data_IF_432327953990
#
_entry.id   IF_432327953990
#
_cell.length_a   1.000
_cell.length_b   1.000
_cell.length_c   1.000
_cell.angle_alpha   90.00
_cell.angle_beta   90.00
_cell.angle_gamma   90.00
#
_symmetry.space_group_name_H-M   'P 1'
#
loop_
_entity.id
_entity.type
_entity.pdbx_description
1 polymer ?
2 polymer ?
3 non-polymer ?
4 water ?
#
# COMPACT_ATOMS: atom_id res chain seq x y z
N UNK A 5 21.13 -3.75 -16.96
CA UNK A 5 21.59 -4.99 -17.60
C UNK A 5 20.93 -6.21 -16.95
N UNK A 6 21.66 -6.91 -16.08
CA UNK A 6 21.11 -8.06 -15.37
C UNK A 6 20.60 -7.61 -14.00
N UNK A 7 19.39 -7.06 -13.97
CA UNK A 7 18.84 -6.50 -12.73
C UNK A 7 18.57 -7.54 -11.65
N UNK A 8 19.08 -7.28 -10.45
CA UNK A 8 18.86 -8.17 -9.31
C UNK A 8 17.73 -7.64 -8.44
N UNK A 9 16.82 -8.53 -8.08
CA UNK A 9 15.73 -8.19 -7.18
C UNK A 9 15.89 -8.96 -5.87
N UNK A 10 15.84 -8.25 -4.76
CA UNK A 10 15.75 -8.88 -3.46
C UNK A 10 14.29 -8.92 -3.06
N UNK A 11 13.82 -10.08 -2.60
CA UNK A 11 12.45 -10.26 -2.15
C UNK A 11 12.37 -10.90 -0.78
N UNK A 12 11.43 -10.44 0.04
CA UNK A 12 11.21 -11.02 1.34
C UNK A 12 9.79 -10.78 1.86
N UNK A 13 9.36 -11.66 2.75
CA UNK A 13 8.06 -11.53 3.41
C UNK A 13 8.09 -10.42 4.46
N UNK A 14 9.30 -10.10 4.92
CA UNK A 14 9.50 -9.12 5.98
C UNK A 14 10.31 -7.92 5.47
N UNK A 15 10.22 -6.78 6.15
CA UNK A 15 10.98 -5.58 5.76
C UNK A 15 12.47 -5.85 5.64
N UNK A 16 13.07 -5.26 4.60
CA UNK A 16 14.49 -5.49 4.29
C UNK A 16 15.38 -4.57 5.10
N UNK A 17 16.62 -5.01 5.37
CA UNK A 17 17.61 -4.12 5.96
C UNK A 17 17.85 -2.97 5.00
N UNK A 18 17.98 -1.74 5.53
CA UNK A 18 18.26 -0.61 4.65
C UNK A 18 19.68 -0.71 4.11
N UNK A 19 19.88 -0.32 2.86
CA UNK A 19 21.24 -0.32 2.35
C UNK A 19 21.61 1.07 1.91
N UNK A 20 22.91 1.35 1.90
CA UNK A 20 23.41 2.68 1.65
C UNK A 20 24.34 2.68 0.46
N UNK A 21 24.12 3.65 -0.44
CA UNK A 21 24.96 3.82 -1.60
C UNK A 21 26.15 4.72 -1.27
N UNK A 22 27.34 4.11 -1.22
CA UNK A 22 28.55 4.80 -0.76
C UNK A 22 29.74 4.56 -1.68
N UNK A 23 30.62 5.55 -1.73
CA UNK A 23 31.94 5.37 -2.32
C UNK A 23 32.92 5.35 -1.14
N UNK A 24 33.47 4.18 -0.82
CA UNK A 24 34.24 4.07 0.41
C UNK A 24 35.71 4.45 0.24
N UNK A 25 36.12 4.73 -1.00
CA UNK A 25 37.45 5.27 -1.28
C UNK A 25 37.46 5.96 -2.65
N UNK A 26 38.42 6.85 -2.89
CA UNK A 26 38.47 7.60 -4.15
C UNK A 26 38.80 6.71 -5.33
N UNK A 27 39.39 5.55 -5.04
CA UNK A 27 39.87 4.65 -6.08
C UNK A 27 38.83 3.65 -6.58
N UNK A 28 37.59 3.74 -6.07
CA UNK A 28 36.54 2.82 -6.53
C UNK A 28 35.18 3.50 -6.65
N UNK A 29 34.38 3.01 -7.59
CA UNK A 29 33.07 3.59 -7.81
C UNK A 29 32.12 3.29 -6.66
N UNK A 30 31.00 4.01 -6.60
CA UNK A 30 30.03 3.75 -5.54
C UNK A 30 29.43 2.36 -5.66
N UNK A 31 28.94 1.83 -4.55
CA UNK A 31 28.12 0.62 -4.57
C UNK A 31 27.34 0.60 -3.27
N UNK A 32 26.58 -0.46 -3.04
CA UNK A 32 25.69 -0.53 -1.88
C UNK A 32 26.26 -1.36 -0.75
N UNK A 33 25.92 -0.96 0.47
CA UNK A 33 26.45 -1.54 1.70
C UNK A 33 25.37 -1.57 2.76
N UNK A 34 25.44 -2.55 3.64
CA UNK A 34 24.68 -2.52 4.87
C UNK A 34 25.60 -2.04 5.97
N UNK A 35 25.03 -1.43 7.00
CA UNK A 35 25.75 -1.33 8.26
C UNK A 35 25.96 -2.75 8.78
N UNK A 36 27.21 -3.09 9.10
CA UNK A 36 27.56 -4.43 9.57
C UNK A 36 26.75 -4.83 10.82
N UNK A 37 26.55 -3.87 11.72
CA UNK A 37 25.78 -4.14 12.94
C UNK A 37 24.32 -4.52 12.65
N UNK A 38 23.74 -3.90 11.61
CA UNK A 38 22.39 -4.28 11.19
C UNK A 38 22.35 -5.75 10.74
N UNK A 39 23.37 -6.16 10.01
CA UNK A 39 23.47 -7.53 9.51
C UNK A 39 23.69 -8.54 10.63
N UNK A 40 24.56 -8.21 11.58
CA UNK A 40 24.83 -9.13 12.69
C UNK A 40 23.60 -9.30 13.58
N UNK A 41 22.90 -8.19 13.82
CA UNK A 41 21.68 -8.23 14.62
C UNK A 41 20.62 -9.09 13.95
N UNK A 42 20.46 -8.92 12.64
CA UNK A 42 19.50 -9.70 11.90
C UNK A 42 19.83 -11.19 11.93
N UNK A 43 21.11 -11.52 11.79
CA UNK A 43 21.54 -12.93 11.74
C UNK A 43 21.73 -13.52 13.14
N UNK A 44 21.84 -12.65 14.14
CA UNK A 44 22.15 -13.05 15.51
C UNK A 44 23.45 -13.85 15.58
N UNK A 45 24.44 -13.40 14.82
CA UNK A 45 25.77 -13.98 14.85
C UNK A 45 26.74 -12.89 15.23
N UNK A 46 27.86 -13.27 15.83
CA UNK A 46 28.88 -12.30 16.18
C UNK A 46 29.79 -12.04 14.99
N UNK A 47 30.50 -10.91 15.04
CA UNK A 47 31.49 -10.54 14.03
C UNK A 47 32.50 -11.64 13.80
N UNK A 48 33.03 -12.19 14.89
CA UNK A 48 34.05 -13.23 14.81
C UNK A 48 33.52 -14.44 14.06
N UNK A 49 32.36 -14.94 14.46
CA UNK A 49 31.69 -16.02 13.75
C UNK A 49 31.46 -15.67 12.29
N UNK A 50 30.88 -14.50 12.04
CA UNK A 50 30.55 -14.09 10.68
C UNK A 50 31.78 -14.09 9.77
N UNK A 51 32.83 -13.40 10.21
CA UNK A 51 34.02 -13.23 9.38
C UNK A 51 34.79 -14.54 9.20
N UNK A 52 34.66 -15.45 10.15
CA UNK A 52 35.33 -16.75 10.05
C UNK A 52 34.61 -17.69 9.09
N UNK A 53 33.29 -17.68 9.13
CA UNK A 53 32.52 -18.60 8.30
C UNK A 53 32.29 -18.09 6.88
N UNK A 54 32.14 -16.77 6.76
CA UNK A 54 31.89 -16.14 5.47
C UNK A 54 32.97 -15.12 5.12
N UNK A 55 34.17 -15.60 4.81
CA UNK A 55 35.30 -14.67 4.65
C UNK A 55 35.23 -13.92 3.33
N UNK A 56 34.49 -14.44 2.36
CA UNK A 56 34.42 -13.79 1.05
C UNK A 56 33.63 -12.48 1.05
N UNK A 57 32.74 -12.28 2.03
CA UNK A 57 32.00 -11.02 2.13
C UNK A 57 32.94 -9.90 2.52
N UNK A 58 32.77 -8.73 1.90
CA UNK A 58 33.69 -7.62 2.15
C UNK A 58 33.24 -6.74 3.32
N UNK A 59 34.07 -6.69 4.36
CA UNK A 59 33.86 -5.79 5.48
C UNK A 59 34.81 -4.61 5.35
N UNK A 60 34.29 -3.41 5.49
CA UNK A 60 35.15 -2.24 5.48
C UNK A 60 34.67 -1.21 6.49
N UNK A 61 35.54 -0.27 6.80
CA UNK A 61 35.21 0.76 7.77
C UNK A 61 35.21 2.12 7.09
N UNK A 62 34.54 3.08 7.71
CA UNK A 62 34.41 4.41 7.17
C UNK A 62 34.26 5.33 8.35
N UNK A 63 34.82 6.55 8.26
CA UNK A 63 34.54 7.54 9.30
C UNK A 63 33.04 7.79 9.42
N UNK A 64 32.53 7.80 10.65
CA UNK A 64 31.10 7.98 10.88
C UNK A 64 30.60 9.28 10.28
N UNK A 65 31.43 10.32 10.37
CA UNK A 65 31.06 11.62 9.84
C UNK A 65 31.03 11.62 8.33
N UNK A 66 31.93 10.87 7.71
CA UNK A 66 31.92 10.72 6.26
C UNK A 66 30.72 9.87 5.78
N UNK A 67 30.38 8.85 6.58
CA UNK A 67 29.19 8.02 6.32
C UNK A 67 27.94 8.91 6.29
N UNK A 68 27.81 9.77 7.30
CA UNK A 68 26.70 10.72 7.36
C UNK A 68 26.69 11.64 6.13
N UNK A 69 27.85 12.19 5.81
CA UNK A 69 27.99 13.13 4.69
C UNK A 69 27.51 12.55 3.36
N UNK A 70 27.91 11.31 3.07
CA UNK A 70 27.50 10.65 1.84
C UNK A 70 26.02 10.21 1.87
N UNK A 71 25.56 9.80 3.04
CA UNK A 71 24.17 9.34 3.17
C UNK A 71 23.24 10.54 2.99
N UNK A 72 23.66 11.68 3.53
CA UNK A 72 22.90 12.92 3.42
C UNK A 72 22.78 13.43 1.98
N UNK A 73 23.66 12.95 1.11
CA UNK A 73 23.61 13.35 -0.29
C UNK A 73 22.64 12.47 -1.11
N UNK A 74 22.09 11.44 -0.49
CA UNK A 74 21.11 10.60 -1.16
C UNK A 74 19.80 11.34 -1.40
N UNK A 75 19.29 11.26 -2.63
CA UNK A 75 18.03 11.90 -2.98
C UNK A 75 16.83 11.04 -2.56
N UNK A 76 17.03 9.72 -2.49
CA UNK A 76 15.93 8.81 -2.16
C UNK A 76 15.61 8.78 -0.68
N UNK A 77 16.63 8.89 0.17
CA UNK A 77 16.41 8.81 1.61
C UNK A 77 15.87 10.11 2.17
N UNK A 78 14.78 10.03 2.92
CA UNK A 78 14.27 11.20 3.62
C UNK A 78 15.15 11.43 4.84
N UNK A 79 15.22 12.68 5.31
CA UNK A 79 15.94 13.05 6.54
C UNK A 79 15.68 12.10 7.71
N UNK A 80 14.43 11.69 7.90
CA UNK A 80 14.09 10.76 8.98
C UNK A 80 14.75 9.39 8.82
N UNK A 81 14.98 8.98 7.58
CA UNK A 81 15.58 7.68 7.29
C UNK A 81 17.10 7.67 7.45
N UNK A 82 17.73 8.81 7.19
CA UNK A 82 19.17 8.92 7.31
C UNK A 82 19.64 8.69 8.74
N UNK A 83 20.66 7.84 8.92
CA UNK A 83 21.23 7.57 10.24
C UNK A 83 21.75 8.84 10.94
N UNK A 84 22.33 9.75 10.17
CA UNK A 84 22.86 10.98 10.73
C UNK A 84 22.99 12.06 9.67
N UNK A 85 23.14 13.31 10.11
CA UNK A 85 23.12 14.45 9.22
C UNK A 85 24.41 15.24 9.14
N UNK A 86 24.36 16.38 8.47
CA UNK A 86 25.54 17.22 8.26
C UNK A 86 25.94 17.96 9.53
N UNK A 87 25.03 18.00 10.50
CA UNK A 87 25.27 18.71 11.75
C UNK A 87 25.84 17.79 12.82
N UNK A 88 26.08 16.54 12.45
CA UNK A 88 26.55 15.55 13.41
C UNK A 88 28.04 15.27 13.26
N UNK A 89 28.85 16.24 13.62
CA UNK A 89 30.30 16.07 13.56
C UNK A 89 30.76 15.22 14.75
N UNK A 90 31.84 14.46 14.56
CA UNK A 90 32.50 13.79 15.66
C UNK A 90 33.29 14.81 16.48
N UNK A 91 33.38 14.59 17.81
CA UNK A 91 34.12 15.51 18.68
C UNK A 91 35.61 15.58 18.32
N UNK A 92 36.26 16.70 18.64
CA UNK A 92 37.69 16.88 18.33
C UNK A 92 38.55 15.79 18.95
N UNK A 93 39.56 15.34 18.20
CA UNK A 93 40.52 14.37 18.70
C UNK A 93 39.98 12.97 18.81
N UNK A 94 38.96 12.66 18.00
CA UNK A 94 38.38 11.32 17.96
C UNK A 94 38.38 10.72 16.56
N UNK A 95 38.17 9.42 16.48
CA UNK A 95 38.00 8.74 15.21
C UNK A 95 36.85 7.75 15.30
N UNK A 96 35.63 8.27 15.40
CA UNK A 96 34.43 7.45 15.34
C UNK A 96 34.26 6.86 13.94
N UNK A 97 33.97 5.57 13.87
CA UNK A 97 33.80 4.92 12.57
C UNK A 97 32.57 4.01 12.55
N UNK A 98 32.15 3.61 11.35
CA UNK A 98 31.11 2.61 11.17
C UNK A 98 31.66 1.44 10.37
N UNK A 99 31.17 0.23 10.64
CA UNK A 99 31.57 -0.95 9.86
C UNK A 99 30.51 -1.25 8.81
N UNK A 100 30.94 -1.52 7.59
CA UNK A 100 30.03 -1.75 6.48
C UNK A 100 30.33 -3.10 5.82
N UNK A 101 29.30 -3.76 5.33
CA UNK A 101 29.49 -4.99 4.58
C UNK A 101 28.82 -4.85 3.21
N UNK A 102 29.51 -5.29 2.16
CA UNK A 102 29.07 -5.00 0.80
C UNK A 102 27.80 -5.76 0.45
N UNK A 103 26.91 -5.08 -0.27
CA UNK A 103 25.63 -5.61 -0.69
C UNK A 103 25.88 -6.55 -1.86
N UNK A 104 25.56 -7.83 -1.68
CA UNK A 104 25.84 -8.83 -2.70
C UNK A 104 24.90 -10.01 -2.48
N UNK A 105 24.56 -10.73 -3.57
CA UNK A 105 23.48 -11.74 -3.57
C UNK A 105 23.62 -12.80 -2.49
N UNK A 106 24.83 -13.32 -2.27
CA UNK A 106 25.00 -14.40 -1.27
C UNK A 106 24.68 -13.92 0.14
N UNK A 107 24.94 -12.64 0.40
CA UNK A 107 24.60 -12.07 1.70
C UNK A 107 23.08 -11.92 1.82
N UNK A 108 22.42 -11.50 0.74
CA UNK A 108 20.96 -11.40 0.74
C UNK A 108 20.32 -12.75 1.06
N UNK A 109 20.86 -13.83 0.49
CA UNK A 109 20.29 -15.16 0.77
C UNK A 109 20.46 -15.55 2.22
N UNK A 110 21.67 -15.35 2.75
CA UNK A 110 21.99 -15.58 4.15
C UNK A 110 21.03 -14.82 5.06
N UNK A 111 20.64 -13.61 4.65
CA UNK A 111 19.69 -12.81 5.40
C UNK A 111 18.24 -13.32 5.29
N UNK A 112 18.02 -14.35 4.48
CA UNK A 112 16.70 -14.92 4.35
C UNK A 112 15.88 -14.41 3.18
N UNK A 113 16.50 -13.57 2.35
CA UNK A 113 15.79 -13.05 1.18
C UNK A 113 15.88 -14.00 0.01
N UNK A 114 14.89 -13.94 -0.87
CA UNK A 114 14.96 -14.58 -2.17
C UNK A 114 15.62 -13.63 -3.15
N UNK A 115 16.44 -14.17 -4.03
CA UNK A 115 17.12 -13.35 -5.03
C UNK A 115 16.72 -13.80 -6.43
N UNK A 116 16.34 -12.84 -7.27
CA UNK A 116 15.81 -13.14 -8.59
C UNK A 116 16.53 -12.20 -9.56
N UNK A 117 16.91 -12.73 -10.71
CA UNK A 117 17.53 -11.88 -11.73
C UNK A 117 16.60 -11.71 -12.93
N UNK A 118 16.63 -10.53 -13.53
CA UNK A 118 15.84 -10.23 -14.70
C UNK A 118 16.69 -9.45 -15.70
N UNK A 119 16.85 -10.02 -16.90
CA UNK A 119 17.73 -9.42 -17.89
C UNK A 119 17.07 -9.23 -19.25
N UNK A 120 15.75 -9.39 -19.32
CA UNK A 120 15.01 -9.10 -20.54
C UNK A 120 15.19 -7.60 -20.81
N UNK A 121 15.31 -7.22 -22.07
CA UNK A 121 15.72 -5.87 -22.43
C UNK A 121 14.87 -4.72 -21.86
N UNK A 122 15.54 -3.62 -21.50
CA UNK A 122 14.88 -2.41 -20.99
C UNK A 122 14.87 -1.29 -22.04
N UNK B 1 25.87 -6.28 -11.33
CA UNK B 1 26.62 -5.79 -10.19
C UNK B 1 25.71 -5.33 -9.06
N UNK B 2 24.70 -4.53 -9.39
CA UNK B 2 23.79 -4.00 -8.39
C UNK B 2 24.44 -2.87 -7.62
N UNK B 3 24.95 -1.88 -8.34
CA UNK B 3 25.73 -0.80 -7.75
C UNK B 3 25.11 0.60 -7.72
N UNK B 4 24.06 0.82 -8.51
CA UNK B 4 23.34 2.10 -8.49
C UNK B 4 22.46 2.16 -7.23
N UNK B 5 21.78 3.28 -7.02
CA UNK B 5 20.88 3.39 -5.89
C UNK B 5 19.81 2.31 -6.01
N UNK B 6 19.42 1.76 -4.86
CA UNK B 6 18.36 0.77 -4.78
C UNK B 6 17.12 1.37 -4.13
N UNK B 7 15.96 1.05 -4.67
CA UNK B 7 14.69 1.47 -4.08
C UNK B 7 14.01 0.30 -3.39
N UNK B 8 13.39 0.57 -2.25
CA UNK B 8 12.64 -0.44 -1.53
C UNK B 8 11.17 -0.26 -1.89
N UNK B 9 10.52 -1.37 -2.21
CA UNK B 9 9.11 -1.37 -2.61
C UNK B 9 8.32 -2.24 -1.65
N UNK B 10 7.02 -1.99 -1.55
CA UNK B 10 6.15 -2.95 -0.90
C UNK B 10 4.98 -3.18 -1.84
N UNK B 11 4.82 -4.43 -2.24
CA UNK B 11 3.84 -4.81 -3.23
C UNK B 11 2.61 -5.34 -2.52
N UNK B 12 1.47 -4.71 -2.73
CA UNK B 12 0.25 -5.16 -2.08
C UNK B 12 -0.70 -5.75 -3.11
N UNK B 13 -1.36 -6.84 -2.73
CA UNK B 13 -2.25 -7.52 -3.65
C UNK B 13 -3.58 -6.80 -3.80
N UNK B 14 -3.96 -6.56 -5.06
CA UNK B 14 -5.26 -5.99 -5.37
C UNK B 14 -6.13 -7.18 -5.76
N UNK B 15 -7.27 -7.31 -5.09
CA UNK B 15 -8.22 -8.37 -5.44
C UNK B 15 -9.19 -7.91 -6.52
N UNK B 27 6.22 -12.77 0.26
CA UNK B 27 7.41 -12.07 -0.22
C UNK B 27 7.11 -10.76 -0.97
N UNK B 28 6.42 -9.85 -0.29
CA UNK B 28 5.96 -8.61 -0.92
C UNK B 28 6.89 -7.40 -0.75
N UNK B 29 7.97 -7.57 0.03
CA UNK B 29 8.96 -6.49 0.15
C UNK B 29 10.06 -6.75 -0.85
N UNK B 30 10.27 -5.78 -1.73
CA UNK B 30 11.15 -5.99 -2.87
C UNK B 30 12.15 -4.85 -2.95
N UNK B 31 13.40 -5.17 -3.29
CA UNK B 31 14.37 -4.12 -3.57
C UNK B 31 14.99 -4.33 -4.95
N UNK B 32 15.21 -3.24 -5.66
CA UNK B 32 15.84 -3.31 -6.97
C UNK B 32 16.46 -1.97 -7.35
N UNK B 33 17.18 -1.97 -8.46
CA UNK B 33 17.79 -0.75 -8.99
C UNK B 33 16.76 0.31 -9.38
N UNK B 34 17.13 1.56 -9.17
CA UNK B 34 16.36 2.67 -9.72
C UNK B 34 16.20 2.56 -11.24
N UNK B 35 17.07 1.80 -11.90
CA UNK B 35 17.00 1.65 -13.36
C UNK B 35 16.04 0.55 -13.82
N UNK B 36 15.66 -0.34 -12.91
CA UNK B 36 14.75 -1.43 -13.29
C UNK B 36 13.43 -0.84 -13.72
N UNK B 37 12.78 -1.51 -14.68
CA UNK B 37 11.49 -1.05 -15.18
C UNK B 37 10.35 -1.92 -14.69
N UNK B 38 9.14 -1.37 -14.78
CA UNK B 38 7.91 -2.10 -14.44
C UNK B 38 7.88 -3.50 -15.05
N UNK B 39 8.24 -3.61 -16.32
CA UNK B 39 8.19 -4.93 -16.97
C UNK B 39 9.14 -5.95 -16.31
N UNK B 40 10.32 -5.50 -15.90
CA UNK B 40 11.23 -6.36 -15.15
C UNK B 40 10.61 -6.86 -13.85
N UNK B 41 10.05 -5.92 -13.07
CA UNK B 41 9.44 -6.26 -11.79
C UNK B 41 8.25 -7.21 -12.01
N UNK B 42 7.48 -6.95 -13.05
CA UNK B 42 6.34 -7.82 -13.34
C UNK B 42 6.78 -9.23 -13.69
N UNK B 43 7.86 -9.35 -14.46
CA UNK B 43 8.37 -10.66 -14.82
C UNK B 43 8.89 -11.40 -13.59
N UNK B 44 9.50 -10.67 -12.67
CA UNK B 44 9.96 -11.27 -11.42
C UNK B 44 8.76 -11.79 -10.64
N UNK B 45 7.73 -10.96 -10.54
CA UNK B 45 6.52 -11.32 -9.80
C UNK B 45 5.84 -12.55 -10.38
N UNK B 46 5.77 -12.61 -11.71
CA UNK B 46 5.13 -13.72 -12.39
C UNK B 46 5.86 -15.03 -12.12
N UNK B 47 7.19 -14.96 -12.08
CA UNK B 47 8.01 -16.12 -11.78
C UNK B 47 7.67 -16.67 -10.39
N UNK B 48 7.63 -15.79 -9.39
CA UNK B 48 7.27 -16.19 -8.02
C UNK B 48 5.83 -16.70 -7.94
N UNK B 49 4.95 -16.10 -8.72
CA UNK B 49 3.52 -16.46 -8.68
C UNK B 49 3.21 -17.62 -9.62
N UNK B 50 4.23 -18.05 -10.36
CA UNK B 50 4.08 -19.12 -11.35
C UNK B 50 2.94 -18.82 -12.32
N UNK B 51 2.99 -17.62 -12.91
CA UNK B 51 1.97 -17.18 -13.86
C UNK B 51 2.61 -16.64 -15.12
N UNK B 52 1.79 -16.49 -16.16
CA UNK B 52 2.22 -15.82 -17.38
C UNK B 52 2.18 -14.30 -17.18
N UNK B 53 3.17 -13.59 -17.74
CA UNK B 53 3.29 -12.12 -17.65
C UNK B 53 2.00 -11.35 -17.97
N UNK B 54 1.23 -11.84 -18.93
CA UNK B 54 0.00 -11.17 -19.34
C UNK B 54 -1.02 -11.13 -18.21
N UNK B 55 -0.86 -12.04 -17.25
CA UNK B 55 -1.85 -12.23 -16.20
C UNK B 55 -1.73 -11.31 -14.99
N UNK B 56 -0.54 -10.79 -14.73
CA UNK B 56 -0.40 -9.87 -13.60
C UNK B 56 -0.12 -8.43 -14.04
N UNK B 57 -0.73 -7.49 -13.33
CA UNK B 57 -0.57 -6.09 -13.64
C UNK B 57 0.13 -5.41 -12.48
N UNK B 58 0.96 -4.42 -12.78
CA UNK B 58 1.55 -3.60 -11.73
C UNK B 58 0.84 -2.26 -11.73
N UNK B 59 0.45 -1.79 -10.56
CA UNK B 59 -0.33 -0.57 -10.46
C UNK B 59 0.19 0.38 -9.39
N UNK B 60 -0.11 1.66 -9.56
CA UNK B 60 0.08 2.61 -8.50
C UNK B 60 -1.23 3.37 -8.25
N UNK B 61 -1.67 3.39 -6.99
CA UNK B 61 -2.95 3.97 -6.62
C UNK B 61 -4.07 3.48 -7.54
N UNK B 62 -4.11 2.17 -7.74
CA UNK B 62 -5.13 1.49 -8.54
C UNK B 62 -5.11 1.83 -10.04
N UNK B 63 -4.06 2.48 -10.52
CA UNK B 63 -3.92 2.76 -11.95
C UNK B 63 -2.74 1.99 -12.54
N UNK B 64 -2.98 1.29 -13.65
CA UNK B 64 -1.95 0.43 -14.25
C UNK B 64 -0.73 1.24 -14.69
N UNK B 65 0.46 0.75 -14.36
CA UNK B 65 1.73 1.40 -14.74
C UNK B 65 2.23 0.99 -16.13
N UNK B 66 2.84 1.93 -16.85
CA UNK B 66 3.43 1.60 -18.16
C UNK B 66 4.62 0.66 -18.00
N UNK B 67 4.77 -0.28 -18.93
CA UNK B 67 5.79 -1.33 -18.83
C UNK B 67 7.20 -0.80 -18.83
N UNK B 68 7.43 0.32 -19.51
CA UNK B 68 8.80 0.80 -19.72
C UNK B 68 9.23 1.84 -18.69
N UNK B 69 8.32 2.20 -17.80
CA UNK B 69 8.65 3.17 -16.75
C UNK B 69 9.64 2.58 -15.74
N UNK B 70 10.67 3.35 -15.42
CA UNK B 70 11.65 2.90 -14.45
C UNK B 70 11.15 3.16 -13.04
N UNK B 71 11.72 2.43 -12.08
CA UNK B 71 11.39 2.64 -10.68
C UNK B 71 11.71 4.08 -10.30
N UNK B 72 12.79 4.61 -10.84
CA UNK B 72 13.18 5.99 -10.57
C UNK B 72 12.09 6.94 -11.03
N UNK B 73 11.53 6.68 -12.20
CA UNK B 73 10.50 7.53 -12.77
C UNK B 73 9.23 7.49 -11.92
N UNK B 74 8.90 6.30 -11.41
CA UNK B 74 7.76 6.17 -10.52
C UNK B 74 8.00 6.96 -9.23
N UNK B 75 9.22 6.85 -8.72
CA UNK B 75 9.57 7.52 -7.48
C UNK B 75 9.50 9.04 -7.63
N UNK B 76 10.10 9.55 -8.70
CA UNK B 76 10.07 11.00 -8.95
C UNK B 76 8.64 11.53 -9.06
N UNK B 77 7.83 10.85 -9.86
CA UNK B 77 6.48 11.32 -10.20
C UNK B 77 5.38 10.93 -9.22
N UNK B 78 5.64 9.98 -8.33
CA UNK B 78 4.60 9.55 -7.41
C UNK B 78 5.00 9.60 -5.95
N UNK B 79 6.29 9.60 -5.68
CA UNK B 79 6.74 9.32 -4.33
C UNK B 79 7.82 10.30 -3.85
N UNK B 80 7.96 11.42 -4.55
CA UNK B 80 9.06 12.32 -4.26
C UNK B 80 9.04 12.84 -2.83
N UNK B 81 10.06 12.49 -2.06
CA UNK B 81 10.18 12.91 -0.68
C UNK B 81 9.36 12.10 0.31
N UNK B 82 8.63 11.11 -0.18
CA UNK B 82 7.83 10.28 0.71
C UNK B 82 8.71 9.19 1.29
N UNK B 83 8.33 8.67 2.47
CA UNK B 83 9.18 7.66 3.11
C UNK B 83 9.16 6.32 2.39
N UNK B 84 10.27 5.61 2.47
CA UNK B 84 10.38 4.24 2.01
C UNK B 84 9.48 3.35 2.89
N UNK B 85 8.93 2.27 2.32
CA UNK B 85 9.07 1.79 0.94
C UNK B 85 8.06 2.39 -0.02
N UNK B 86 8.41 2.44 -1.30
CA UNK B 86 7.45 2.78 -2.35
C UNK B 86 6.30 1.74 -2.43
N UNK B 87 5.07 2.22 -2.32
CA UNK B 87 3.92 1.32 -2.28
C UNK B 87 3.33 1.11 -3.67
N UNK B 88 3.32 -0.13 -4.13
CA UNK B 88 2.75 -0.47 -5.42
C UNK B 88 1.75 -1.59 -5.23
N UNK B 89 0.88 -1.81 -6.22
CA UNK B 89 -0.03 -2.94 -6.21
C UNK B 89 0.26 -3.87 -7.36
N UNK B 90 -0.11 -5.13 -7.20
CA UNK B 90 -0.16 -6.08 -8.31
C UNK B 90 -1.53 -6.77 -8.31
N UNK B 91 -1.99 -7.19 -9.48
CA UNK B 91 -3.33 -7.77 -9.55
C UNK B 91 -3.36 -9.08 -10.34
N UNK B 92 -4.40 -9.87 -10.08
CA UNK B 92 -4.63 -11.16 -10.71
C UNK B 92 -3.42 -12.08 -10.64
N UNK C 6 -24.50 7.11 14.77
CA UNK C 6 -23.47 6.10 14.95
C UNK C 6 -22.72 5.87 13.64
N UNK C 7 -21.59 5.17 13.70
CA UNK C 7 -20.87 4.82 12.48
C UNK C 7 -20.97 3.33 12.19
N UNK C 8 -21.52 3.00 11.03
CA UNK C 8 -21.52 1.62 10.59
C UNK C 8 -20.36 1.36 9.66
N UNK C 9 -19.56 0.35 9.96
CA UNK C 9 -18.47 -0.03 9.09
C UNK C 9 -18.80 -1.36 8.45
N UNK C 10 -18.66 -1.44 7.14
CA UNK C 10 -18.77 -2.72 6.45
C UNK C 10 -17.37 -3.25 6.22
N UNK C 11 -17.16 -4.54 6.47
CA UNK C 11 -15.85 -5.14 6.24
C UNK C 11 -15.95 -6.44 5.47
N UNK C 12 -15.06 -6.59 4.49
CA UNK C 12 -14.98 -7.84 3.76
C UNK C 12 -13.57 -8.15 3.26
N UNK C 13 -13.34 -9.42 2.96
CA UNK C 13 -12.05 -9.91 2.51
C UNK C 13 -11.96 -9.81 1.00
N UNK C 14 -13.06 -9.37 0.38
CA UNK C 14 -13.08 -9.18 -1.06
C UNK C 14 -13.71 -7.82 -1.38
N UNK C 15 -13.39 -7.25 -2.55
CA UNK C 15 -13.89 -5.94 -2.95
C UNK C 15 -15.40 -5.79 -2.71
N UNK C 16 -15.79 -4.62 -2.21
CA UNK C 16 -17.18 -4.34 -1.87
C UNK C 16 -17.92 -3.78 -3.06
N UNK C 17 -19.22 -4.08 -3.14
CA UNK C 17 -20.08 -3.51 -4.17
C UNK C 17 -20.12 -2.00 -4.03
N UNK C 18 -20.15 -1.27 -5.16
CA UNK C 18 -20.30 0.18 -5.04
C UNK C 18 -21.67 0.55 -4.44
N UNK C 19 -21.68 1.66 -3.72
CA UNK C 19 -22.80 2.11 -2.91
C UNK C 19 -23.07 3.56 -3.30
N UNK C 20 -24.24 3.86 -3.85
CA UNK C 20 -24.51 5.21 -4.38
C UNK C 20 -25.40 6.04 -3.47
N UNK C 21 -25.01 7.30 -3.27
CA UNK C 21 -25.81 8.24 -2.47
C UNK C 21 -26.76 9.00 -3.39
N UNK C 22 -28.05 8.74 -3.22
CA UNK C 22 -29.07 9.24 -4.15
C UNK C 22 -30.27 9.84 -3.46
N UNK C 23 -30.95 10.75 -4.15
CA UNK C 23 -32.30 11.14 -3.77
C UNK C 23 -33.21 10.52 -4.83
N UNK C 24 -33.87 9.42 -4.48
CA UNK C 24 -34.56 8.61 -5.48
C UNK C 24 -35.76 9.32 -6.09
N UNK C 25 -36.30 10.31 -5.38
CA UNK C 25 -37.29 11.21 -5.96
C UNK C 25 -37.11 12.57 -5.31
N UNK C 26 -37.66 13.61 -5.93
CA UNK C 26 -37.34 14.98 -5.54
C UNK C 26 -37.77 15.28 -4.10
N UNK C 27 -38.70 14.49 -3.60
CA UNK C 27 -39.24 14.66 -2.25
C UNK C 27 -38.46 13.90 -1.18
N UNK C 28 -37.56 13.01 -1.62
CA UNK C 28 -36.79 12.20 -0.67
C UNK C 28 -35.45 12.83 -0.30
N UNK C 29 -34.96 12.52 0.89
CA UNK C 29 -33.64 12.94 1.30
C UNK C 29 -32.59 11.98 0.77
N UNK C 30 -31.30 12.31 0.96
CA UNK C 30 -30.23 11.43 0.48
C UNK C 30 -30.24 10.12 1.24
N UNK C 31 -29.88 9.05 0.56
CA UNK C 31 -29.87 7.72 1.14
C UNK C 31 -28.96 6.86 0.27
N UNK C 32 -28.42 5.79 0.83
CA UNK C 32 -27.51 4.93 0.06
C UNK C 32 -28.16 3.67 -0.51
N UNK C 33 -27.81 3.36 -1.75
CA UNK C 33 -28.44 2.27 -2.50
C UNK C 33 -27.41 1.47 -3.27
N UNK C 34 -27.67 0.16 -3.42
CA UNK C 34 -26.97 -0.64 -4.43
C UNK C 34 -27.80 -0.67 -5.70
N UNK C 35 -27.14 -0.80 -6.84
CA UNK C 35 -27.84 -1.20 -8.05
C UNK C 35 -28.26 -2.63 -7.81
N UNK C 36 -29.54 -2.92 -7.99
CA UNK C 36 -30.07 -4.27 -7.72
C UNK C 36 -29.35 -5.33 -8.54
N UNK C 37 -29.06 -5.02 -9.80
CA UNK C 37 -28.37 -5.98 -10.67
C UNK C 37 -27.01 -6.37 -10.10
N UNK C 38 -26.32 -5.44 -9.43
CA UNK C 38 -25.03 -5.73 -8.81
C UNK C 38 -25.17 -6.76 -7.68
N UNK C 39 -26.21 -6.59 -6.88
CA UNK C 39 -26.49 -7.50 -5.77
C UNK C 39 -26.86 -8.89 -6.27
N UNK C 40 -27.74 -8.95 -7.27
CA UNK C 40 -28.15 -10.22 -7.86
C UNK C 40 -26.94 -10.98 -8.42
N UNK C 41 -26.03 -10.26 -9.06
CA UNK C 41 -24.84 -10.86 -9.65
C UNK C 41 -23.87 -11.38 -8.59
N UNK C 42 -23.74 -10.63 -7.50
CA UNK C 42 -22.84 -11.03 -6.43
C UNK C 42 -23.40 -12.26 -5.71
N UNK C 43 -24.72 -12.31 -5.60
CA UNK C 43 -25.39 -13.39 -4.89
C UNK C 43 -25.68 -14.58 -5.81
N UNK C 44 -25.46 -14.40 -7.11
CA UNK C 44 -25.76 -15.41 -8.11
C UNK C 44 -27.21 -15.87 -8.03
N UNK C 45 -28.12 -14.91 -7.95
CA UNK C 45 -29.54 -15.18 -7.87
C UNK C 45 -30.29 -14.33 -8.89
N UNK C 46 -31.37 -14.89 -9.44
CA UNK C 46 -32.26 -14.10 -10.28
C UNK C 46 -33.07 -13.17 -9.38
N UNK C 47 -33.71 -12.17 -9.99
CA UNK C 47 -34.60 -11.26 -9.29
C UNK C 47 -35.69 -12.03 -8.54
N UNK C 48 -36.34 -12.97 -9.24
CA UNK C 48 -37.46 -13.71 -8.67
C UNK C 48 -37.02 -14.53 -7.45
N UNK C 49 -35.86 -15.17 -7.54
CA UNK C 49 -35.37 -15.96 -6.44
C UNK C 49 -34.99 -15.08 -5.26
N UNK C 50 -34.32 -13.98 -5.53
CA UNK C 50 -33.93 -13.04 -4.46
C UNK C 50 -35.17 -12.59 -3.68
N UNK C 51 -36.21 -12.18 -4.39
CA UNK C 51 -37.38 -11.61 -3.74
C UNK C 51 -38.21 -12.67 -3.00
N UNK C 52 -38.18 -13.90 -3.50
CA UNK C 52 -38.82 -15.01 -2.80
C UNK C 52 -38.12 -15.30 -1.46
N UNK C 53 -36.79 -15.39 -1.47
CA UNK C 53 -36.05 -15.64 -0.23
C UNK C 53 -36.07 -14.44 0.72
N UNK C 54 -36.00 -13.24 0.15
CA UNK C 54 -35.85 -12.02 0.94
C UNK C 54 -36.90 -10.99 0.55
N UNK C 55 -38.10 -11.14 1.09
CA UNK C 55 -39.22 -10.25 0.73
C UNK C 55 -39.17 -8.88 1.38
N UNK C 56 -38.36 -8.71 2.41
CA UNK C 56 -38.34 -7.47 3.15
C UNK C 56 -37.30 -6.48 2.76
N UNK C 57 -36.69 -6.67 1.61
CA UNK C 57 -35.71 -5.69 1.16
C UNK C 57 -36.35 -4.67 0.23
N UNK C 58 -36.08 -3.41 0.49
CA UNK C 58 -36.64 -2.28 -0.24
C UNK C 58 -36.13 -2.18 -1.68
N UNK C 59 -36.94 -2.66 -2.63
CA UNK C 59 -36.63 -2.51 -4.05
C UNK C 59 -37.33 -1.29 -4.66
N UNK C 60 -36.54 -0.43 -5.30
CA UNK C 60 -37.00 0.88 -5.76
C UNK C 60 -36.49 1.16 -7.16
N UNK C 61 -37.31 1.79 -7.99
CA UNK C 61 -36.83 2.21 -9.29
C UNK C 61 -36.75 3.73 -9.33
N UNK C 62 -35.88 4.24 -10.19
CA UNK C 62 -35.80 5.67 -10.43
C UNK C 62 -35.35 5.87 -11.88
N UNK C 63 -35.62 7.05 -12.46
CA UNK C 63 -35.22 7.31 -13.84
C UNK C 63 -33.71 7.14 -14.03
N UNK C 64 -33.32 6.42 -15.08
CA UNK C 64 -31.91 6.14 -15.33
C UNK C 64 -31.09 7.41 -15.57
N UNK C 65 -31.71 8.39 -16.24
CA UNK C 65 -31.05 9.67 -16.49
C UNK C 65 -30.71 10.41 -15.20
N UNK C 66 -31.67 10.46 -14.29
CA UNK C 66 -31.48 11.13 -13.01
C UNK C 66 -30.49 10.37 -12.14
N UNK C 67 -30.51 9.04 -12.23
CA UNK C 67 -29.54 8.20 -11.53
C UNK C 67 -28.13 8.57 -11.99
N UNK C 68 -27.92 8.61 -13.29
CA UNK C 68 -26.62 8.93 -13.85
C UNK C 68 -26.12 10.32 -13.48
N UNK C 69 -27.04 11.28 -13.47
CA UNK C 69 -26.68 12.66 -13.13
C UNK C 69 -26.25 12.75 -11.67
N UNK C 70 -26.99 12.08 -10.79
CA UNK C 70 -26.68 12.19 -9.36
C UNK C 70 -25.40 11.48 -9.04
N UNK C 71 -25.15 10.36 -9.72
CA UNK C 71 -23.90 9.62 -9.53
C UNK C 71 -22.72 10.48 -10.00
N UNK C 72 -22.90 11.17 -11.11
CA UNK C 72 -21.85 12.00 -11.69
C UNK C 72 -21.44 13.18 -10.81
N UNK C 73 -22.35 13.68 -9.98
CA UNK C 73 -22.04 14.82 -9.12
C UNK C 73 -21.16 14.43 -7.91
N UNK C 74 -20.97 13.14 -7.69
CA UNK C 74 -20.13 12.70 -6.58
C UNK C 74 -18.66 13.09 -6.78
N UNK C 75 -18.05 13.62 -5.74
CA UNK C 75 -16.62 13.96 -5.76
C UNK C 75 -15.77 12.74 -5.44
N UNK C 76 -16.43 11.60 -5.21
CA UNK C 76 -15.70 10.44 -4.70
C UNK C 76 -15.80 9.27 -5.67
N UNK C 77 -16.28 9.54 -6.87
CA UNK C 77 -16.32 8.54 -7.94
C UNK C 77 -15.71 9.14 -9.21
N UNK C 78 -14.87 8.36 -9.89
CA UNK C 78 -14.28 8.79 -11.15
C UNK C 78 -15.27 8.61 -12.31
N UNK C 79 -15.04 9.34 -13.42
CA UNK C 79 -15.84 9.11 -14.63
C UNK C 79 -15.81 7.65 -15.07
N UNK C 80 -14.63 7.03 -15.02
CA UNK C 80 -14.49 5.62 -15.41
C UNK C 80 -15.34 4.69 -14.54
N UNK C 81 -15.56 5.08 -13.29
CA UNK C 81 -16.30 4.23 -12.35
C UNK C 81 -17.82 4.39 -12.45
N UNK C 82 -18.27 5.50 -13.02
CA UNK C 82 -19.70 5.81 -13.06
C UNK C 82 -20.50 4.75 -13.81
N UNK C 83 -21.67 4.39 -13.27
CA UNK C 83 -22.64 3.58 -14.01
C UNK C 83 -23.56 4.45 -14.86
N UNK C 94 -34.69 8.77 -22.06
CA UNK C 94 -35.52 9.53 -21.14
C UNK C 94 -36.51 8.66 -20.38
N UNK C 95 -36.86 7.51 -20.95
CA UNK C 95 -37.87 6.64 -20.36
C UNK C 95 -37.29 5.43 -19.65
N UNK C 96 -35.96 5.30 -19.66
CA UNK C 96 -35.31 4.17 -18.99
C UNK C 96 -35.30 4.34 -17.47
N UNK C 97 -35.22 3.22 -16.77
CA UNK C 97 -35.15 3.21 -15.32
C UNK C 97 -34.05 2.25 -14.86
N UNK C 98 -33.56 2.45 -13.65
CA UNK C 98 -32.66 1.49 -13.02
C UNK C 98 -33.32 1.00 -11.75
N UNK C 99 -33.00 -0.22 -11.35
CA UNK C 99 -33.58 -0.79 -10.13
C UNK C 99 -32.58 -0.79 -8.97
N UNK C 100 -33.02 -0.31 -7.82
CA UNK C 100 -32.15 -0.12 -6.67
C UNK C 100 -32.61 -0.89 -5.47
N UNK C 101 -31.67 -1.21 -4.59
CA UNK C 101 -32.00 -1.82 -3.31
C UNK C 101 -31.24 -1.09 -2.20
N UNK C 102 -31.91 -0.88 -1.08
CA UNK C 102 -31.38 -0.01 -0.05
C UNK C 102 -30.16 -0.58 0.68
N UNK C 103 -29.17 0.29 0.92
CA UNK C 103 -27.95 -0.06 1.65
C UNK C 103 -28.29 -0.20 3.14
N UNK C 104 -28.25 -1.43 3.67
CA UNK C 104 -28.61 -1.67 5.05
C UNK C 104 -27.91 -2.95 5.53
N UNK C 105 -27.62 -3.04 6.83
CA UNK C 105 -26.73 -4.08 7.39
C UNK C 105 -27.18 -5.50 7.08
N UNK C 106 -28.48 -5.78 7.11
CA UNK C 106 -28.93 -7.15 6.90
C UNK C 106 -28.52 -7.64 5.51
N UNK C 107 -28.63 -6.75 4.53
CA UNK C 107 -28.20 -7.08 3.19
C UNK C 107 -26.69 -7.29 3.12
N UNK C 108 -25.93 -6.49 3.87
CA UNK C 108 -24.47 -6.60 3.87
C UNK C 108 -24.00 -7.97 4.36
N UNK C 109 -24.63 -8.48 5.41
CA UNK C 109 -24.24 -9.78 5.94
C UNK C 109 -24.55 -10.89 4.94
N UNK C 110 -25.66 -10.73 4.21
CA UNK C 110 -26.06 -11.72 3.19
C UNK C 110 -25.09 -11.70 2.01
N UNK C 111 -24.54 -10.53 1.73
CA UNK C 111 -23.48 -10.36 0.74
C UNK C 111 -22.10 -10.80 1.24
N UNK C 112 -22.05 -11.32 2.45
CA UNK C 112 -20.83 -11.92 2.97
C UNK C 112 -19.95 -10.98 3.77
N UNK C 113 -20.43 -9.77 4.04
CA UNK C 113 -19.68 -8.79 4.81
C UNK C 113 -19.87 -8.89 6.32
N UNK C 114 -18.85 -8.42 7.05
CA UNK C 114 -18.97 -8.19 8.47
C UNK C 114 -19.47 -6.77 8.67
N UNK C 115 -20.30 -6.56 9.69
CA UNK C 115 -20.81 -5.23 10.02
C UNK C 115 -20.41 -4.88 11.44
N UNK C 116 -19.62 -3.81 11.59
CA UNK C 116 -19.21 -3.38 12.91
C UNK C 116 -19.84 -2.04 13.16
N UNK C 117 -20.41 -1.87 14.34
CA UNK C 117 -20.90 -0.55 14.72
C UNK C 117 -19.89 0.07 15.66
N UNK C 118 -19.58 1.32 15.39
CA UNK C 118 -18.56 2.02 16.15
C UNK C 118 -19.10 3.35 16.63
N UNK C 119 -19.15 3.52 17.93
CA UNK C 119 -19.58 4.79 18.51
C UNK C 119 -18.70 5.93 18.03
N UNK C 120 -19.29 7.10 17.85
CA UNK C 120 -18.52 8.30 17.53
C UNK C 120 -17.65 8.68 18.72
N UNK C 121 -18.07 8.23 19.89
CA UNK C 121 -17.28 8.38 21.11
C UNK C 121 -16.12 7.39 21.13
N UNK C 122 -15.12 7.62 20.28
CA UNK C 122 -13.94 6.75 20.25
C UNK C 122 -13.09 6.97 21.49
N UNK D 2 -28.13 6.28 8.78
CA UNK D 2 -27.09 7.06 8.12
C UNK D 2 -27.51 7.52 6.73
N UNK D 3 -27.29 8.79 6.44
CA UNK D 3 -27.73 9.35 5.17
C UNK D 3 -26.58 9.82 4.27
N UNK D 4 -25.38 9.89 4.81
CA UNK D 4 -24.28 10.53 4.09
C UNK D 4 -23.56 9.58 3.16
N UNK D 5 -22.76 10.15 2.25
CA UNK D 5 -22.09 9.34 1.26
C UNK D 5 -21.14 8.36 1.96
N UNK D 6 -20.99 7.18 1.38
CA UNK D 6 -20.09 6.16 1.93
C UNK D 6 -18.85 5.98 1.05
N UNK D 7 -17.72 5.67 1.66
CA UNK D 7 -16.46 5.58 0.94
C UNK D 7 -15.88 4.20 1.12
N UNK D 8 -15.21 3.68 0.09
CA UNK D 8 -14.56 2.37 0.16
C UNK D 8 -13.05 2.51 0.38
N UNK D 9 -12.55 1.79 1.38
CA UNK D 9 -11.14 1.82 1.74
C UNK D 9 -10.55 0.43 1.57
N UNK D 10 -9.23 0.36 1.42
CA UNK D 10 -8.53 -0.91 1.51
C UNK D 10 -7.40 -0.73 2.52
N UNK D 11 -7.42 -1.52 3.58
CA UNK D 11 -6.44 -1.34 4.65
C UNK D 11 -5.35 -2.39 4.55
N UNK D 12 -4.11 -1.95 4.36
CA UNK D 12 -3.00 -2.88 4.27
C UNK D 12 -2.06 -2.73 5.47
N UNK D 13 -1.64 -3.85 6.05
CA UNK D 13 -0.75 -3.78 7.19
C UNK D 13 0.61 -3.30 6.72
N UNK D 14 1.25 -2.44 7.52
CA UNK D 14 2.60 -1.98 7.22
C UNK D 14 3.54 -2.66 8.21
N UNK D 24 -2.80 -8.77 11.47
CA UNK D 24 -3.12 -8.59 10.04
C UNK D 24 -4.64 -8.64 9.80
N UNK D 25 -5.20 -7.50 9.40
CA UNK D 25 -6.63 -7.42 9.17
C UNK D 25 -7.06 -8.32 8.02
N UNK D 26 -7.94 -9.26 8.35
CA UNK D 26 -8.50 -10.20 7.39
C UNK D 26 -9.47 -9.53 6.42
N UNK D 27 -10.57 -9.00 6.95
CA UNK D 27 -11.52 -8.27 6.13
C UNK D 27 -11.01 -6.84 5.92
N UNK D 28 -10.12 -6.68 4.94
CA UNK D 28 -9.38 -5.41 4.77
C UNK D 28 -10.08 -4.40 3.87
N UNK D 29 -11.15 -4.83 3.21
CA UNK D 29 -11.97 -3.91 2.43
C UNK D 29 -13.07 -3.33 3.31
N UNK D 30 -13.02 -2.02 3.51
CA UNK D 30 -13.83 -1.39 4.51
C UNK D 30 -14.62 -0.23 3.91
N UNK D 31 -15.93 -0.20 4.18
CA UNK D 31 -16.75 0.94 3.79
C UNK D 31 -17.23 1.69 5.04
N UNK D 32 -17.18 3.01 4.98
CA UNK D 32 -17.70 3.83 6.07
C UNK D 32 -18.13 5.20 5.55
N UNK D 33 -18.74 5.97 6.44
CA UNK D 33 -19.22 7.31 6.10
C UNK D 33 -18.07 8.29 5.88
N UNK D 34 -18.29 9.24 4.98
CA UNK D 34 -17.37 10.35 4.73
C UNK D 34 -17.07 11.08 6.04
N UNK D 35 -18.00 10.96 6.99
CA UNK D 35 -17.93 11.67 8.27
C UNK D 35 -17.02 10.98 9.29
N UNK D 36 -16.79 9.69 9.11
CA UNK D 36 -15.91 8.93 10.03
C UNK D 36 -14.52 9.50 10.02
N UNK D 37 -13.87 9.52 11.18
CA UNK D 37 -12.53 10.06 11.32
C UNK D 37 -11.52 8.95 11.52
N UNK D 38 -10.24 9.28 11.40
CA UNK D 38 -9.17 8.31 11.58
C UNK D 38 -9.33 7.53 12.89
N UNK D 39 -9.66 8.25 13.96
CA UNK D 39 -9.84 7.65 15.28
C UNK D 39 -10.90 6.55 15.32
N UNK D 40 -11.97 6.72 14.54
CA UNK D 40 -13.03 5.71 14.50
C UNK D 40 -12.59 4.45 13.78
N UNK D 41 -11.85 4.63 12.69
CA UNK D 41 -11.39 3.49 11.92
C UNK D 41 -10.33 2.76 12.73
N UNK D 42 -9.58 3.53 13.51
CA UNK D 42 -8.57 2.97 14.38
C UNK D 42 -9.21 2.08 15.45
N UNK D 43 -10.28 2.57 16.07
CA UNK D 43 -10.97 1.81 17.10
C UNK D 43 -11.53 0.50 16.56
N UNK D 44 -12.08 0.56 15.35
CA UNK D 44 -12.65 -0.61 14.70
C UNK D 44 -11.58 -1.68 14.52
N UNK D 45 -10.45 -1.23 13.98
CA UNK D 45 -9.30 -2.07 13.72
C UNK D 45 -8.78 -2.74 15.00
N UNK D 46 -8.69 -1.95 16.07
CA UNK D 46 -8.27 -2.45 17.38
C UNK D 46 -9.21 -3.54 17.87
N UNK D 47 -10.50 -3.24 17.83
CA UNK D 47 -11.54 -4.15 18.29
C UNK D 47 -11.41 -5.52 17.63
N UNK D 48 -11.18 -5.52 16.33
CA UNK D 48 -11.09 -6.76 15.57
C UNK D 48 -9.78 -7.50 15.78
N UNK D 49 -8.69 -6.76 15.92
CA UNK D 49 -7.38 -7.37 16.07
C UNK D 49 -7.00 -7.57 17.54
N UNK D 50 -7.91 -7.17 18.44
CA UNK D 50 -7.65 -7.20 19.88
C UNK D 50 -6.33 -6.53 20.22
N UNK D 51 -6.21 -5.23 19.92
CA UNK D 51 -4.98 -4.51 20.14
C UNK D 51 -5.19 -3.25 20.99
N UNK D 52 -4.13 -2.81 21.65
CA UNK D 52 -4.16 -1.56 22.39
C UNK D 52 -4.07 -0.40 21.40
N UNK D 53 -5.11 0.45 21.37
CA UNK D 53 -5.21 1.59 20.45
C UNK D 53 -3.98 2.49 20.42
N UNK D 54 -3.19 2.45 21.48
CA UNK D 54 -1.93 3.20 21.53
C UNK D 54 -0.88 2.55 20.65
N UNK D 55 -1.11 1.29 20.27
CA UNK D 55 -0.15 0.56 19.46
C UNK D 55 -0.43 0.59 17.95
N UNK D 56 -1.67 0.90 17.58
CA UNK D 56 -1.99 0.94 16.16
C UNK D 56 -2.08 2.37 15.64
N UNK D 57 -1.42 2.60 14.52
CA UNK D 57 -1.50 3.87 13.84
C UNK D 57 -2.16 3.61 12.50
N UNK D 58 -2.86 4.62 11.99
CA UNK D 58 -3.34 4.58 10.61
C UNK D 58 -2.45 5.51 9.79
N UNK D 59 -2.13 5.09 8.57
CA UNK D 59 -1.19 5.86 7.76
C UNK D 59 -1.68 6.01 6.34
N UNK D 60 -1.13 7.00 5.66
CA UNK D 60 -1.26 7.13 4.23
C UNK D 60 0.14 7.35 3.65
N UNK D 61 0.50 6.52 2.67
CA UNK D 61 1.84 6.53 2.10
C UNK D 61 2.91 6.66 3.20
N UNK D 62 2.86 5.77 4.19
CA UNK D 62 3.88 5.69 5.25
C UNK D 62 3.94 6.85 6.25
N UNK D 63 2.98 7.76 6.19
CA UNK D 63 2.90 8.82 7.18
C UNK D 63 1.63 8.73 8.02
N UNK D 64 1.78 8.84 9.33
CA UNK D 64 0.67 8.76 10.28
C UNK D 64 -0.32 9.86 10.01
N UNK D 65 -1.61 9.51 10.01
CA UNK D 65 -2.70 10.45 9.79
C UNK D 65 -3.23 10.95 11.13
N UNK D 66 -3.58 12.25 11.19
CA UNK D 66 -4.11 12.83 12.44
C UNK D 66 -5.46 12.20 12.81
N UNK D 67 -5.73 12.12 14.11
CA UNK D 67 -6.86 11.36 14.63
C UNK D 67 -8.24 11.88 14.20
N UNK D 68 -8.36 13.20 14.08
CA UNK D 68 -9.66 13.82 13.81
C UNK D 68 -9.88 14.15 12.34
N UNK D 69 -8.93 13.78 11.50
CA UNK D 69 -9.09 13.95 10.07
C UNK D 69 -10.20 13.01 9.61
N UNK D 70 -11.13 13.53 8.81
CA UNK D 70 -12.21 12.69 8.29
C UNK D 70 -11.76 11.93 7.04
N UNK D 71 -12.43 10.81 6.78
CA UNK D 71 -12.18 10.05 5.57
C UNK D 71 -12.43 10.91 4.31
N UNK D 72 -13.42 11.80 4.37
CA UNK D 72 -13.63 12.73 3.26
C UNK D 72 -12.39 13.62 3.03
N UNK D 73 -11.82 14.13 4.11
CA UNK D 73 -10.64 14.99 4.02
C UNK D 73 -9.45 14.25 3.42
N UNK D 74 -9.31 12.97 3.75
CA UNK D 74 -8.26 12.18 3.13
C UNK D 74 -8.54 12.00 1.65
N UNK D 75 -9.79 11.68 1.30
CA UNK D 75 -10.11 11.38 -0.09
C UNK D 75 -9.90 12.63 -0.95
N UNK D 76 -10.41 13.76 -0.48
CA UNK D 76 -10.32 15.01 -1.22
C UNK D 76 -8.89 15.54 -1.33
N UNK D 77 -8.06 15.25 -0.33
CA UNK D 77 -6.71 15.81 -0.29
C UNK D 77 -5.64 14.87 -0.85
N UNK D 78 -5.93 13.57 -0.84
CA UNK D 78 -4.96 12.56 -1.26
C UNK D 78 -5.39 11.69 -2.44
N UNK D 79 -6.68 11.65 -2.75
CA UNK D 79 -7.19 10.63 -3.67
C UNK D 79 -8.13 11.14 -4.75
N UNK D 80 -8.27 12.45 -4.89
CA UNK D 80 -9.27 12.95 -5.83
C UNK D 80 -8.98 12.48 -7.25
N UNK D 81 -10.01 11.95 -7.91
CA UNK D 81 -9.87 11.46 -9.26
C UNK D 81 -9.22 10.09 -9.39
N UNK D 82 -8.79 9.52 -8.27
CA UNK D 82 -8.18 8.18 -8.28
C UNK D 82 -9.26 7.10 -8.10
N UNK D 83 -9.04 5.90 -8.64
CA UNK D 83 -10.07 4.85 -8.52
C UNK D 83 -10.24 4.36 -7.10
N UNK D 84 -11.48 4.03 -6.75
CA UNK D 84 -11.78 3.33 -5.50
C UNK D 84 -11.06 2.00 -5.54
N UNK D 85 -10.63 1.48 -4.38
CA UNK D 85 -10.74 2.03 -3.02
C UNK D 85 -9.54 2.89 -2.64
N UNK D 86 -9.75 3.77 -1.65
CA UNK D 86 -8.69 4.56 -1.07
C UNK D 86 -7.74 3.65 -0.30
N UNK D 87 -6.47 3.69 -0.65
CA UNK D 87 -5.49 2.79 -0.02
C UNK D 87 -4.92 3.41 1.25
N UNK D 88 -5.22 2.80 2.39
CA UNK D 88 -4.64 3.22 3.66
C UNK D 88 -3.78 2.10 4.24
N UNK D 89 -2.94 2.43 5.21
CA UNK D 89 -2.17 1.42 5.90
C UNK D 89 -2.40 1.52 7.40
N UNK D 90 -2.04 0.46 8.10
CA UNK D 90 -2.00 0.49 9.55
C UNK D 90 -0.76 -0.24 10.02
N UNK D 91 -0.19 0.24 11.13
CA UNK D 91 0.97 -0.41 11.73
C UNK D 91 0.65 -0.64 13.21
N UNK D 92 1.19 -1.72 13.76
CA UNK D 92 0.91 -2.09 15.15
C UNK D 92 2.19 -2.15 15.99
X LIG E 1 40.16 16.30 14.44
X LIG E 1 39.38 16.13 13.16
X LIG E 1 40.50 14.95 15.04
X LIG E 1 41.43 17.06 14.14
X LIG E 1 39.32 17.07 15.44
X LIG F 1 22.31 -1.69 -10.75
X LIG F 1 22.04 -3.11 -11.22
X LIG F 1 23.78 -1.37 -10.83
X LIG F 1 21.60 -0.66 -11.59
X LIG F 1 21.87 -1.60 -9.30
X LIG G 1 -21.01 5.75 24.20
X LIG G 1 -19.78 5.96 25.05
X LIG G 1 -21.99 4.87 24.92
X LIG G 1 -21.67 7.08 23.90
X LIG G 1 -20.59 5.09 22.91
X LIG H 1 -23.78 9.01 8.47
X LIG H 1 -24.85 9.73 7.69
X LIG H 1 -23.52 7.69 7.81
X LIG H 1 -22.52 9.85 8.49
X LIG H 1 -24.19 8.79 9.91
#
# INVERSE_FOLDING_TARGET
METRDDFMFELSDKPLLPCYNLQVSVSRGPCNWFLFSDVLKRLKLSSRIFQARFPHFEITTMPKAEFYRQVASSQLLTPAERPGGLDDRSPPGSSETVELVRYEPDLLRLLGSEVEFQSCNS
QGTREQLNLCLERLSSGKDKNKSVLQNKYVRCSVRAEVRHLRRVLCHRLMLNPQHVQLLFDNEVLPDHMTMKQIWLSRWFGKPSPLLLQYSVK
METRDDFMFELSDKPLLPCYNLQVSVSRGPCNWFLFSDVLKRLKLSSRIFQARFPHFEITTMPKAEFYRQVASSQLLTPAERPGGLDDRSPPGSSETVELVRYEPDLLRLLGSEVEFQSCNS
QGTREQLNLCLERLSSGKDKNKSVLQNKYVRCSVRAEVRHLRRVLCHRLMLNPQHVQLLFDNEVLPDHMTMKQIWLSRWFGKPSPLLLQYSVK
PO4 P O1 O2 O3 O4
PO4 P O1 O2 O3 O4
PO4 P O1 O2 O3 O4
PO4 P O1 O2 O3 O4
#
